data_IF_281657770317
#
_entry.id   IF_281657770317
#
_cell.length_a   1.000
_cell.length_b   1.000
_cell.length_c   1.000
_cell.angle_alpha   90.00
_cell.angle_beta   90.00
_cell.angle_gamma   90.00
#
_symmetry.space_group_name_H-M   'P 1'
#
loop_
_entity.id
_entity.type
_entity.pdbx_description
1 polymer ?
#
# COMPACT_ATOMS: atom_id res chain seq x y z
N UNK A 1 46.37 6.56 19.49
CA UNK A 1 44.53 7.03 18.37
C UNK A 1 45.31 8.32 17.69
N UNK A 2 44.89 7.93 16.12
CA UNK A 2 45.15 9.27 15.26
C UNK A 2 44.57 10.59 15.42
N UNK A 3 44.48 11.28 15.15
CA UNK A 3 43.50 12.50 15.56
C UNK A 3 42.86 12.68 13.96
N UNK A 4 43.71 12.43 12.67
CA UNK A 4 43.11 12.02 11.65
C UNK A 4 41.91 11.25 11.35
N UNK A 5 41.98 10.04 11.51
CA UNK A 5 41.82 8.89 11.53
C UNK A 5 40.55 9.01 12.20
N UNK A 6 40.20 9.86 13.78
CA UNK A 6 39.41 10.62 14.38
C UNK A 6 38.17 11.11 13.28
N UNK A 7 38.94 12.28 12.67
CA UNK A 7 38.63 13.03 12.12
C UNK A 7 37.49 12.82 10.65
N UNK A 8 38.33 11.13 10.24
CA UNK A 8 37.43 10.93 8.77
C UNK A 8 36.42 9.90 9.51
N UNK A 9 36.36 9.36 10.46
CA UNK A 9 35.26 8.83 11.03
C UNK A 9 34.36 9.21 11.07
N UNK A 10 34.16 10.59 12.01
CA UNK A 10 33.52 11.67 12.35
C UNK A 10 32.65 11.88 11.12
N UNK A 11 33.39 12.23 10.13
CA UNK A 11 32.72 12.93 9.01
C UNK A 11 31.96 11.17 8.04
N UNK A 12 32.82 10.03 7.87
CA UNK A 12 32.14 9.03 7.84
C UNK A 12 30.91 8.97 8.19
N UNK A 13 30.50 8.79 9.63
CA UNK A 13 29.03 8.95 10.65
C UNK A 13 27.84 10.13 10.27
N UNK A 14 28.49 11.18 10.17
CA UNK A 14 27.50 12.53 9.71
C UNK A 14 27.03 12.06 8.14
N UNK A 15 27.98 11.35 7.17
CA UNK A 15 27.38 11.65 6.19
C UNK A 15 26.23 10.33 5.84
N UNK A 16 26.96 9.17 6.52
CA UNK A 16 25.89 7.58 7.00
C UNK A 16 24.66 8.42 7.66
N UNK A 17 24.46 9.60 8.92
CA UNK A 17 23.57 9.80 9.32
C UNK A 17 22.24 10.09 8.25
N UNK A 18 22.87 11.23 7.61
CA UNK A 18 21.70 11.96 6.32
C UNK A 18 21.32 11.07 5.73
N UNK A 19 22.19 9.81 5.21
CA UNK A 19 21.52 8.57 4.34
C UNK A 19 20.44 7.80 4.74
N UNK A 20 20.79 7.80 6.02
CA UNK A 20 20.08 6.83 7.14
C UNK A 20 18.62 7.59 6.83
N UNK A 21 18.43 8.95 7.05
CA UNK A 21 17.27 10.04 7.54
C UNK A 21 16.56 9.80 5.70
N UNK A 22 17.26 10.29 4.87
CA UNK A 22 17.29 10.42 3.32
C UNK A 22 16.07 8.55 2.94
N UNK A 23 16.75 7.49 3.44
CA UNK A 23 16.16 6.35 3.58
C UNK A 23 14.91 6.03 4.54
N UNK A 24 15.33 6.88 5.72
CA UNK A 24 13.57 6.62 6.26
C UNK A 24 12.85 7.40 5.60
N UNK A 25 13.10 8.74 5.13
CA UNK A 25 11.96 9.39 4.84
C UNK A 25 11.45 8.66 3.12
N UNK A 26 12.13 7.94 2.33
CA UNK A 26 11.99 7.17 1.68
C UNK A 26 10.97 6.10 1.60
N UNK A 27 11.56 5.26 2.54
CA UNK A 27 10.64 4.19 3.21
C UNK A 27 9.27 4.65 3.78
N UNK A 28 8.95 5.61 4.64
CA UNK A 28 7.85 6.15 4.95
C UNK A 28 7.08 6.72 3.91
N UNK A 29 7.72 7.08 2.29
CA UNK A 29 6.67 7.82 1.24
C UNK A 29 6.16 6.37 0.66
N UNK A 30 7.03 5.48 0.33
CA UNK A 30 6.85 4.30 0.08
C UNK A 30 5.67 3.44 0.66
N UNK A 31 5.32 3.62 1.76
CA UNK A 31 4.18 3.09 2.90
C UNK A 31 2.96 3.71 2.91
N UNK A 32 3.29 4.96 2.78
CA UNK A 32 2.05 5.73 2.50
C UNK A 32 1.52 5.15 0.99
N UNK A 33 2.48 5.00 -0.37
CA UNK A 33 1.79 4.69 -1.41
C UNK A 33 1.26 3.11 -1.41
N UNK A 34 1.46 2.24 -0.70
CA UNK A 34 1.28 0.95 -0.57
C UNK A 34 -0.39 1.27 0.49
N UNK A 35 -0.08 1.96 0.97
CA UNK A 35 -1.39 1.96 2.11
C UNK A 35 -2.60 2.46 0.96
N UNK A 36 -2.30 3.27 0.23
CA UNK A 36 -3.30 4.01 -0.70
C UNK A 36 -3.30 3.16 -1.99
N UNK A 37 -2.94 2.36 -2.45
CA UNK A 37 -2.77 1.12 -3.41
C UNK A 37 -3.62 0.21 -2.43
N UNK A 38 -3.40 -0.15 -1.31
CA UNK A 38 -4.27 -1.11 -0.73
C UNK A 38 -5.69 -1.22 -0.58
N UNK A 39 -6.36 0.52 -0.09
CA UNK A 39 -7.51 1.20 0.02
C UNK A 39 -8.08 1.09 -1.17
N UNK A 40 -7.47 1.35 -2.22
CA UNK A 40 -8.25 1.28 -3.82
C UNK A 40 -8.74 -0.30 -3.62
N UNK A 41 -7.34 -0.99 -4.07
CA UNK A 41 -7.88 -2.39 -4.06
C UNK A 41 -8.99 -3.44 -3.15
N UNK A 42 -8.89 -2.78 -1.83
CA UNK A 42 -10.26 -3.04 -1.05
C UNK A 42 -11.62 -2.38 -1.52
N UNK A 43 -11.66 -1.22 -2.30
CA UNK A 43 -12.60 -0.80 -2.54
C UNK A 43 -13.35 -1.41 -3.92
N UNK A 44 -12.00 -1.71 -5.12
CA UNK A 44 -12.17 -2.48 -6.08
C UNK A 44 -12.69 -3.78 -5.39
N UNK A 45 -12.30 -4.64 -4.67
CA UNK A 45 -12.94 -5.54 -4.39
C UNK A 45 -14.51 -5.97 -3.45
N UNK A 46 -14.85 -4.58 -2.71
CA UNK A 46 -15.87 -4.78 -2.52
C UNK A 46 -16.90 -4.41 -3.78
N UNK A 47 -16.86 -3.67 -4.39
CA UNK A 47 -17.31 -3.01 -5.86
C UNK A 47 -18.00 -4.23 -6.68
N UNK A 48 -17.07 -5.61 -6.31
CA UNK A 48 -16.98 -5.87 -7.59
C UNK A 48 -17.68 -7.40 -6.37
N UNK A 49 -17.86 -7.56 -5.21
CA UNK A 49 -18.03 -8.36 -4.16
C UNK A 49 -19.44 -8.18 -4.59
N UNK A 50 -19.95 -6.33 -3.99
CA UNK A 50 -21.65 -6.21 -4.21
C UNK A 50 -22.19 -6.58 -5.39
N UNK A 51 -21.47 -6.62 -6.59
CA UNK A 51 -21.88 -6.50 -8.02
C UNK A 51 -22.33 -8.03 -8.24
N UNK A 52 -21.62 -9.10 -7.08
CA UNK A 52 -22.02 -10.58 -7.74
C UNK A 52 -22.78 -11.00 -6.49
N UNK A 53 -23.39 -9.93 -5.01
CA UNK A 53 -23.66 -10.94 -4.07
C UNK A 53 -25.76 -10.40 -4.41
N UNK A 54 -25.90 -9.55 -5.59
CA UNK A 54 -27.51 -9.66 -5.65
C UNK A 54 -28.23 -10.40 -6.09
N UNK A 55 -27.62 -11.60 -6.78
CA UNK A 55 -28.08 -12.69 -7.54
C UNK A 55 -28.44 -14.30 -6.64
N UNK A 56 -27.52 -14.37 -5.53
CA UNK A 56 -28.18 -15.58 -4.97
C UNK A 56 -28.75 -15.45 -3.30
N UNK A 57 -29.63 -14.25 -3.04
CA UNK A 57 -30.29 -14.12 -2.16
C UNK A 57 -31.64 -13.86 -2.24
N UNK A 58 -32.26 -13.94 -3.58
CA UNK A 58 -33.60 -12.86 -3.66
C UNK A 58 -34.33 -13.88 -5.08
N UNK A 59 -34.71 -14.65 -5.28
CA UNK A 59 -35.03 -15.37 -6.90
C UNK A 59 -34.72 -16.66 -6.72
N UNK A 60 -34.94 -17.83 -5.59
CA UNK A 60 -35.81 -19.16 -5.54
C UNK A 60 -37.08 -19.07 -5.95
N UNK A 61 -37.85 -18.05 -7.15
CA UNK A 61 -39.19 -17.94 -7.65
C UNK A 61 -38.86 -17.86 -9.11
N UNK A 62 -39.01 -18.38 -10.08
CA UNK A 62 -39.02 -18.99 -11.09
C UNK A 62 -40.72 -17.88 -11.39
N UNK A 63 -40.30 -17.01 -12.74
CA UNK A 63 -41.29 -16.88 -13.74
C UNK A 63 -40.64 -16.50 -14.60
N UNK A 64 -40.89 -17.72 -15.97
CA UNK A 64 -40.53 -17.11 -17.27
C UNK A 64 -41.45 -15.91 -17.85
N UNK A 65 -40.48 -14.88 -18.48
CA UNK A 65 -41.62 -13.90 -19.19
C UNK A 65 -41.90 -14.85 -20.27
N UNK A 66 -43.66 -14.32 -20.29
CA UNK A 66 -44.05 -15.27 -21.63
C UNK A 66 -43.96 -14.24 -23.09
N UNK A 67 -43.41 -14.81 -23.78
CA UNK A 67 -43.08 -14.85 -25.32
C UNK A 67 -43.87 -14.05 -26.09
N UNK A 68 -43.83 -12.43 -26.20
CA UNK A 68 -44.86 -12.32 -27.43
C UNK A 68 -44.18 -11.92 -28.96
#
# INVERSE_FOLDING_TARGET
MNEKRVVEIEAKIAFQENIIKDLSDTVYNQQKQIDALHETLKHLINHNGDSSGIATRGHLKDEIPPHY
#
